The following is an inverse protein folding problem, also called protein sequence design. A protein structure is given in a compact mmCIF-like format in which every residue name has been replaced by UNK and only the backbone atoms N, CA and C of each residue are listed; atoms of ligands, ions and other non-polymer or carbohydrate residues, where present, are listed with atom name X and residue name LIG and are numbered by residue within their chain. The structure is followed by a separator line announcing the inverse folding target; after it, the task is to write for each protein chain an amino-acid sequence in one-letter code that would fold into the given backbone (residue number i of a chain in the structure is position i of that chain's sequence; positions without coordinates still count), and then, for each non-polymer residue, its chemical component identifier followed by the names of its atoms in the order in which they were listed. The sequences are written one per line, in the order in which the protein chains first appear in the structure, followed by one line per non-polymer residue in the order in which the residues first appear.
data_IF_123959252786
#
_entry.id   IF_123959252786
#
_cell.length_a   1.000
_cell.length_b   1.000
_cell.length_c   1.000
_cell.angle_alpha   90.00
_cell.angle_beta   90.00
_cell.angle_gamma   90.00
#
_symmetry.space_group_name_H-M   'P 1'
#
loop_
_entity.id
_entity.type
_entity.pdbx_description
1 polymer ?
#
# COMPACT_ATOMS: atom_id res chain seq x y z
N UNK A 1 -30.01 72.03 17.99
CA UNK A 1 -31.00 71.44 17.46
C UNK A 1 -31.16 70.13 18.36
N UNK A 2 -31.61 69.38 18.90
CA UNK A 2 -32.11 67.81 19.63
C UNK A 2 -32.29 66.82 18.22
N UNK A 3 -31.68 66.37 18.03
CA UNK A 3 -32.30 65.20 16.86
C UNK A 3 -33.30 63.94 17.21
N UNK A 4 -34.17 63.89 16.51
CA UNK A 4 -35.07 63.17 16.99
C UNK A 4 -34.86 61.51 17.24
N UNK A 5 -35.04 60.73 18.01
CA UNK A 5 -34.65 59.59 17.96
C UNK A 5 -35.78 58.57 17.69
N UNK A 6 -36.03 57.94 16.12
CA UNK A 6 -36.72 57.17 15.64
C UNK A 6 -37.18 56.20 16.65
N UNK A 7 -37.85 56.28 17.14
CA UNK A 7 -38.69 54.86 17.88
C UNK A 7 -38.95 54.08 17.18
N UNK A 8 -37.97 52.53 16.96
CA UNK A 8 -38.78 51.21 16.18
C UNK A 8 -39.35 50.45 17.30
N UNK A 9 -40.84 50.62 16.38
CA UNK A 9 -41.91 50.31 16.89
C UNK A 9 -41.72 48.51 16.52
N UNK A 10 -41.06 47.91 17.64
CA UNK A 10 -41.17 45.99 17.70
C UNK A 10 -42.35 46.10 17.29
N UNK A 11 -42.91 45.16 16.27
CA UNK A 11 -44.32 44.42 16.61
C UNK A 11 -44.23 43.13 17.32
N UNK A 12 -44.77 43.56 18.41
CA UNK A 12 -45.12 42.40 19.37
C UNK A 12 -45.71 41.36 18.72
N UNK A 13 -46.11 41.31 17.60
CA UNK A 13 -46.15 39.95 16.89
C UNK A 13 -45.78 39.40 16.79
N UNK A 14 -44.30 39.61 16.12
CA UNK A 14 -43.11 38.94 15.48
C UNK A 14 -42.19 38.07 17.07
N UNK A 15 -42.94 38.20 17.84
CA UNK A 15 -41.92 37.49 19.58
C UNK A 15 -43.48 36.24 19.73
N UNK A 16 -44.26 35.99 19.24
CA UNK A 16 -45.46 35.02 18.69
C UNK A 16 -45.34 33.98 18.46
N UNK A 17 -44.75 34.10 17.29
CA UNK A 17 -44.22 32.79 16.21
C UNK A 17 -43.25 31.65 17.27
N UNK A 18 -44.19 30.48 17.79
CA UNK A 18 -42.89 29.32 17.67
C UNK A 18 -41.85 29.48 16.99
N UNK A 19 -40.67 29.06 17.58
CA UNK A 19 -39.45 29.06 16.81
C UNK A 19 -39.99 27.77 15.86
N UNK A 20 -39.36 27.70 14.50
CA UNK A 20 -39.49 26.49 14.12
C UNK A 20 -39.06 25.54 14.76
N UNK A 21 -37.83 25.05 15.49
CA UNK A 21 -37.50 24.39 16.40
C UNK A 21 -38.57 23.52 17.65
N UNK A 22 -39.12 24.70 17.76
CA UNK A 22 -40.17 24.24 19.02
C UNK A 22 -41.25 23.37 18.28
N UNK A 23 -41.93 23.81 17.30
CA UNK A 23 -42.75 23.09 16.80
C UNK A 23 -42.53 22.02 16.17
N UNK A 24 -41.10 21.62 15.44
CA UNK A 24 -40.95 20.81 15.04
C UNK A 24 -40.33 19.33 15.92
N UNK A 25 -39.75 19.98 17.78
CA UNK A 25 -39.59 19.15 18.48
C UNK A 25 -40.91 18.39 19.39
N UNK A 26 -42.22 19.33 19.14
CA UNK A 26 -43.65 19.01 19.56
C UNK A 26 -43.57 18.33 18.52
N UNK A 27 -43.56 18.11 17.26
CA UNK A 27 -44.35 16.96 16.06
C UNK A 27 -43.55 15.86 16.57
N UNK A 28 -42.01 15.97 16.59
CA UNK A 28 -41.62 14.93 17.01
C UNK A 28 -41.65 13.83 18.21
N UNK A 29 -42.30 14.90 19.47
CA UNK A 29 -42.42 13.84 20.54
C UNK A 29 -43.66 13.47 20.38
N UNK A 30 -44.89 14.52 20.03
CA UNK A 30 -46.35 13.71 19.70
C UNK A 30 -46.16 12.83 19.19
N UNK A 31 -45.76 12.28 17.88
CA UNK A 31 -45.52 11.57 16.86
C UNK A 31 -44.63 10.03 17.58
N UNK A 32 -43.88 10.64 18.13
CA UNK A 32 -43.26 9.32 19.26
C UNK A 32 -43.97 8.97 20.30
N UNK A 33 -44.68 9.15 21.06
CA UNK A 33 -45.70 9.03 21.83
C UNK A 33 -47.15 8.56 21.58
N UNK A 34 -47.47 9.04 20.13
CA UNK A 34 -48.39 7.91 19.23
C UNK A 34 -47.54 6.93 18.97
N UNK A 35 -46.46 6.22 18.40
CA UNK A 35 -45.94 5.38 18.13
C UNK A 35 -44.96 4.68 19.16
N UNK A 36 -45.05 4.98 20.05
CA UNK A 36 -43.95 4.40 21.18
C UNK A 36 -44.12 2.74 20.94
N UNK A 37 -44.56 2.34 20.60
CA UNK A 37 -44.26 0.62 20.49
C UNK A 37 -43.05 0.66 19.25
N UNK A 38 -43.17 1.10 18.14
CA UNK A 38 -42.13 1.71 16.83
C UNK A 38 -41.22 2.09 17.54
N UNK A 39 -40.77 2.76 18.51
CA UNK A 39 -39.72 4.12 19.19
C UNK A 39 -39.05 3.19 19.96
N UNK A 40 -39.56 2.53 20.67
CA UNK A 40 -39.04 1.10 21.64
C UNK A 40 -38.45 -0.13 20.59
N UNK A 41 -39.32 -0.24 19.51
CA UNK A 41 -39.04 -0.97 18.62
C UNK A 41 -37.37 -0.74 18.24
N UNK A 42 -37.18 0.66 17.56
CA UNK A 42 -35.93 0.86 17.52
C UNK A 42 -35.12 1.26 18.04
N UNK A 43 -35.39 1.78 19.19
CA UNK A 43 -34.16 1.51 20.03
C UNK A 43 -33.35 0.82 20.61
N UNK A 44 -34.45 -0.30 20.99
CA UNK A 44 -34.03 -1.63 21.16
C UNK A 44 -32.91 -2.71 20.10
N UNK A 45 -33.58 -2.37 18.74
CA UNK A 45 -32.69 -2.67 17.40
C UNK A 45 -31.44 -2.08 18.04
N UNK A 46 -31.36 -0.71 17.64
CA UNK A 46 -30.30 0.33 17.63
C UNK A 46 -29.20 -0.72 18.90
N UNK A 47 -29.75 -0.32 20.24
CA UNK A 47 -28.93 -1.15 21.10
C UNK A 47 -28.25 -2.47 20.75
N UNK A 48 -28.93 -3.41 20.62
CA UNK A 48 -28.39 -4.90 19.90
C UNK A 48 -27.86 -4.55 18.96
N UNK A 49 -27.61 -3.98 17.98
CA UNK A 49 -26.70 -3.37 16.71
C UNK A 49 -25.67 -3.12 17.32
N UNK A 50 -25.23 -2.24 18.47
CA UNK A 50 -24.43 -1.69 19.18
C UNK A 50 -23.47 -2.32 20.03
N UNK A 51 -24.50 -3.77 20.38
CA UNK A 51 -23.65 -4.67 21.14
C UNK A 51 -22.89 -5.73 20.30
N UNK A 52 -23.84 -5.97 19.64
CA UNK A 52 -23.31 -7.01 18.30
C UNK A 52 -21.89 -6.08 18.36
N UNK A 53 -21.61 -4.59 17.47
CA UNK A 53 -20.51 -4.23 16.69
C UNK A 53 -19.77 -4.06 17.84
N UNK A 54 -19.79 -3.96 19.25
CA UNK A 54 -19.26 -4.43 20.14
C UNK A 54 -18.26 -5.44 20.40
N UNK A 55 -19.02 -6.65 20.20
CA UNK A 55 -18.53 -7.94 20.50
C UNK A 55 -17.84 -8.47 19.20
N UNK A 56 -18.14 -8.03 18.03
CA UNK A 56 -17.01 -8.01 16.74
C UNK A 56 -16.06 -7.42 16.83
N UNK A 57 -15.91 -5.99 17.30
CA UNK A 57 -14.53 -5.47 17.17
C UNK A 57 -13.52 -5.87 18.35
N UNK A 58 -14.46 -6.11 19.70
CA UNK A 58 -13.34 -7.03 20.73
C UNK A 58 -13.22 -8.64 20.34
N UNK A 59 -13.61 -9.11 19.59
CA UNK A 59 -13.45 -10.83 18.74
C UNK A 59 -12.31 -10.40 17.27
N UNK A 60 -12.44 -9.31 16.76
CA UNK A 60 -11.49 -9.27 15.73
C UNK A 60 -10.01 -8.35 16.66
N UNK A 61 -10.23 -7.40 17.34
CA UNK A 61 -8.95 -7.17 18.34
C UNK A 61 -8.30 -8.73 18.50
N UNK A 62 -9.12 -9.54 19.21
CA UNK A 62 -8.26 -10.39 20.24
C UNK A 62 -6.91 -11.11 19.06
N UNK A 63 -8.36 -11.77 17.55
CA UNK A 63 -7.80 -12.24 16.53
C UNK A 63 -6.51 -11.62 15.82
N UNK A 64 -6.65 -10.14 15.81
CA UNK A 64 -5.72 -9.06 15.30
C UNK A 64 -4.10 -9.50 16.56
N UNK A 65 -4.44 -9.84 17.40
CA UNK A 65 -3.37 -9.91 18.64
C UNK A 65 -2.55 -11.28 18.68
N UNK A 66 -3.53 -12.37 18.34
CA UNK A 66 -2.81 -13.44 17.76
C UNK A 66 -1.84 -13.55 16.61
N UNK A 67 -2.67 -13.47 15.95
CA UNK A 67 -1.96 -13.02 14.29
C UNK A 67 -0.70 -12.25 14.85
N UNK A 68 -0.92 -11.06 15.32
CA UNK A 68 0.74 -10.42 15.32
C UNK A 68 1.59 -11.58 16.28
N UNK A 69 1.18 -11.68 17.04
CA UNK A 69 2.00 -12.54 18.19
C UNK A 69 2.88 -13.89 17.25
N UNK A 70 1.87 -14.84 16.39
CA UNK A 70 2.09 -15.44 15.61
C UNK A 70 3.49 -14.90 14.44
N UNK A 71 2.90 -14.07 13.79
CA UNK A 71 3.46 -13.25 12.43
C UNK A 71 5.17 -12.88 13.28
N UNK A 72 5.07 -12.73 14.50
CA UNK A 72 6.63 -12.21 15.11
C UNK A 72 7.46 -13.25 15.36
N UNK A 73 6.58 -14.51 15.65
CA UNK A 73 7.40 -15.88 16.08
C UNK A 73 7.86 -16.47 14.74
N UNK A 74 7.08 -16.46 14.00
CA UNK A 74 7.06 -16.89 12.20
C UNK A 74 8.17 -16.13 12.10
N UNK A 75 8.29 -14.64 12.00
CA UNK A 75 10.03 -14.04 11.19
C UNK A 75 10.78 -14.08 12.09
N UNK A 76 11.10 -14.37 13.33
CA UNK A 76 12.01 -14.46 14.68
C UNK A 76 13.24 -15.60 13.99
N UNK A 77 12.03 -17.01 13.49
CA UNK A 77 12.75 -17.71 12.82
C UNK A 77 13.12 -17.62 11.68
N UNK A 78 12.69 -17.05 11.06
CA UNK A 78 12.92 -16.90 9.21
C UNK A 78 14.31 -15.53 9.24
N UNK A 79 13.79 -14.74 10.61
CA UNK A 79 15.33 -13.60 10.76
C UNK A 79 16.61 -14.88 11.18
N UNK A 80 16.31 -15.56 11.99
CA UNK A 80 17.76 -16.37 12.38
C UNK A 80 18.15 -17.41 11.09
N UNK A 81 18.07 -17.27 9.91
CA UNK A 81 18.64 -17.28 8.37
C UNK A 81 19.00 -18.62 8.50
N UNK A 82 19.06 -19.88 9.23
CA UNK A 82 18.83 -21.38 9.00
C UNK A 82 17.60 -22.39 9.24
N UNK A 83 16.29 -21.41 9.24
CA UNK A 83 15.36 -22.60 9.72
C UNK A 83 14.21 -21.67 9.05
N UNK A 84 14.63 -21.70 7.39
CA UNK A 84 13.34 -21.35 6.40
C UNK A 84 12.41 -22.47 5.91
N UNK A 85 12.86 -23.42 6.29
CA UNK A 85 11.57 -24.98 6.35
C UNK A 85 10.31 -24.42 7.25
N UNK A 86 11.05 -24.13 8.56
CA UNK A 86 10.22 -23.69 10.06
C UNK A 86 9.53 -22.88 9.39
N UNK A 87 9.68 -21.81 9.11
CA UNK A 87 9.25 -19.99 8.95
C UNK A 87 8.46 -20.50 7.88
N UNK A 88 8.58 -21.30 6.58
CA UNK A 88 7.97 -21.31 5.74
C UNK A 88 6.16 -21.98 6.16
N UNK A 89 6.34 -22.93 7.09
CA UNK A 89 5.17 -23.67 7.60
C UNK A 89 4.73 -22.89 8.46
N UNK A 90 5.18 -21.91 9.56
CA UNK A 90 4.71 -21.23 10.62
C UNK A 90 4.07 -20.14 9.28
N UNK A 91 4.17 -19.35 8.80
CA UNK A 91 3.80 -18.53 7.67
C UNK A 91 2.90 -19.22 6.75
N UNK A 92 2.72 -20.02 6.47
CA UNK A 92 0.99 -20.63 5.48
C UNK A 92 0.36 -20.87 6.86
N UNK A 93 0.90 -21.69 8.19
CA UNK A 93 -0.27 -21.98 9.26
C UNK A 93 -0.75 -20.27 9.49
N UNK A 94 -0.28 -18.89 9.81
CA UNK A 94 -0.41 -18.06 10.11
C UNK A 94 -1.83 -17.66 8.86
N UNK A 95 -0.96 -17.60 7.59
CA UNK A 95 -2.21 -16.90 6.60
C UNK A 95 -3.58 -18.02 6.57
N UNK A 96 -3.31 -18.98 6.82
CA UNK A 96 -4.73 -20.17 7.12
C UNK A 96 -5.36 -19.87 8.06
N UNK A 97 -4.73 -19.56 9.14
CA UNK A 97 -5.77 -19.46 10.74
C UNK A 97 -5.94 -18.22 11.13
N UNK A 98 -5.72 -17.53 10.04
CA UNK A 98 -5.79 -15.67 10.08
C UNK A 98 -6.14 -15.06 8.82
N UNK A 99 -6.87 -15.32 8.04
CA UNK A 99 -6.81 -15.13 6.35
C UNK A 99 -7.34 -13.57 6.10
N UNK A 100 -8.12 -13.13 7.11
CA UNK A 100 -9.09 -12.01 7.35
C UNK A 100 -8.03 -11.05 8.02
N UNK A 101 -6.96 -10.87 9.09
CA UNK A 101 -6.05 -10.01 9.18
C UNK A 101 -4.75 -9.79 9.16
N UNK A 102 -4.12 -8.55 8.86
CA UNK A 102 -3.29 -8.10 8.12
C UNK A 102 -2.17 -8.81 8.26
N UNK A 103 -1.85 -8.89 8.80
CA UNK A 103 -0.67 -10.22 9.16
C UNK A 103 -0.67 -11.88 8.75
N UNK A 104 -1.88 -12.09 8.76
CA UNK A 104 -2.24 -13.13 8.29
C UNK A 104 -2.14 -13.11 6.54
N UNK A 105 -2.55 -11.94 6.09
CA UNK A 105 -2.46 -11.52 4.31
C UNK A 105 -0.43 -11.49 3.97
N UNK A 106 0.01 -11.01 4.98
CA UNK A 106 1.76 -10.66 4.82
C UNK A 106 2.12 -11.72 4.85
N UNK A 107 1.65 -12.73 5.72
CA UNK A 107 2.46 -14.14 6.17
C UNK A 107 2.56 -15.05 4.54
N UNK A 108 2.03 -14.80 3.84
CA UNK A 108 1.78 -15.24 2.27
C UNK A 108 2.75 -14.61 1.69
N UNK A 109 3.37 -13.51 1.71
CA UNK A 109 4.64 -12.93 1.31
C UNK A 109 5.83 -13.49 1.36
N UNK A 110 5.67 -13.69 3.35
CA UNK A 110 6.70 -14.13 4.15
C UNK A 110 7.03 -15.57 3.51
N UNK A 111 5.82 -16.32 3.40
CA UNK A 111 6.31 -18.13 3.08
C UNK A 111 6.66 -17.91 1.58
N UNK A 112 6.48 -17.02 0.90
CA UNK A 112 7.37 -17.20 -0.87
C UNK A 112 8.90 -16.70 -0.20
N UNK A 113 9.16 -15.59 0.87
CA UNK A 113 10.39 -15.23 0.87
C UNK A 113 11.25 -16.63 1.54
N UNK A 114 10.34 -16.69 2.38
CA UNK A 114 11.38 -18.52 3.36
C UNK A 114 11.68 -19.35 2.34
N UNK A 115 10.47 -19.68 1.34
CA UNK A 115 10.87 -20.97 0.60
C UNK A 115 11.80 -20.71 -0.42
N UNK A 116 12.08 -19.28 -1.05
CA UNK A 116 13.26 -18.97 -1.93
C UNK A 116 14.37 -19.20 -1.35
N UNK A 117 14.38 -18.86 0.09
CA UNK A 117 15.58 -18.72 0.84
C UNK A 117 15.92 -19.56 1.35
N UNK A 118 15.48 -20.85 1.15
CA UNK A 118 15.02 -22.25 1.45
C UNK A 118 15.87 -23.19 0.38
N UNK A 119 15.38 -22.64 -1.22
CA UNK A 119 16.20 -22.61 -2.39
C UNK A 119 15.14 -23.48 -2.98
N UNK A 120 13.65 -23.32 -2.10
CA UNK A 120 12.67 -24.08 -2.93
C UNK A 120 12.02 -23.04 -4.24
N UNK A 121 12.45 -22.44 -5.44
CA UNK A 121 12.09 -21.85 -5.93
C UNK A 121 10.73 -22.13 -6.52
N UNK A 122 10.28 -23.45 -7.01
CA UNK A 122 8.82 -23.63 -7.54
C UNK A 122 7.55 -23.37 -6.52
N UNK A 123 8.07 -23.80 -5.36
CA UNK A 123 6.98 -23.67 -4.30
C UNK A 123 7.28 -21.94 -4.13
N UNK A 124 8.41 -21.63 -3.64
CA UNK A 124 8.12 -20.05 -3.54
C UNK A 124 7.56 -18.99 -4.56
N UNK A 125 7.30 -19.53 -5.81
CA UNK A 125 6.16 -19.36 -7.24
C UNK A 125 5.26 -18.99 -7.08
N UNK A 126 4.83 -20.04 -6.59
CA UNK A 126 3.65 -20.24 -6.36
C UNK A 126 3.07 -19.85 -4.97
N UNK A 127 3.56 -19.60 -4.37
CA UNK A 127 3.49 -18.72 -2.71
C UNK A 127 3.11 -17.22 -3.09
N UNK A 128 3.85 -16.81 -4.31
CA UNK A 128 4.18 -15.35 -4.52
C UNK A 128 2.86 -14.73 -5.41
N UNK A 129 2.35 -16.28 -5.99
CA UNK A 129 1.20 -16.16 -7.31
C UNK A 129 -0.21 -16.18 -6.12
N UNK A 130 0.03 -16.62 -5.22
CA UNK A 130 -0.87 -17.19 -4.24
C UNK A 130 -1.69 -15.94 -3.51
N UNK A 131 -0.32 -15.13 -3.25
CA UNK A 131 -0.62 -13.87 -1.99
C UNK A 131 -0.82 -12.79 -3.03
N UNK A 132 -0.39 -12.67 -4.58
CA UNK A 132 -0.67 -11.72 -5.44
C UNK A 132 -2.56 -12.25 -6.14
N UNK A 133 -3.04 -13.08 -6.12
CA UNK A 133 -4.48 -13.06 -6.35
C UNK A 133 -5.47 -12.82 -5.22
N UNK A 134 -4.07 -12.00 -4.21
CA UNK A 134 -5.38 -11.54 -2.84
C UNK A 134 -5.33 -10.32 -3.39
N UNK A 135 -4.61 -9.89 -4.00
CA UNK A 135 -5.12 -8.17 -4.58
C UNK A 135 -3.94 -7.30 -3.41
N UNK A 136 -2.82 -7.58 -2.59
CA UNK A 136 -2.35 -7.18 -2.13
C UNK A 136 -2.73 -4.94 -2.19
N UNK A 137 -2.66 -4.94 -0.82
CA UNK A 137 -2.47 -3.31 -0.55
C UNK A 137 -1.55 -3.05 1.00
N UNK A 138 -0.68 -2.12 0.78
CA UNK A 138 -0.24 -0.97 -0.36
C UNK A 138 0.56 -1.86 -1.14
N UNK A 139 0.53 -0.70 -2.85
CA UNK A 139 0.92 -1.13 -3.66
C UNK A 139 2.55 -2.38 -3.91
N UNK A 140 3.60 -1.30 -3.44
CA UNK A 140 4.88 -1.54 -2.49
C UNK A 140 5.22 -2.90 -2.39
N UNK A 141 3.99 -3.64 -1.71
CA UNK A 141 3.61 -4.85 -1.58
C UNK A 141 3.52 -6.23 -2.18
N UNK A 142 2.82 -5.24 -3.72
CA UNK A 142 2.31 -6.08 -4.76
C UNK A 142 3.74 -6.16 -5.67
N UNK A 143 4.49 -4.94 -5.67
CA UNK A 143 5.59 -4.79 -6.09
C UNK A 143 6.94 -6.07 -5.71
N UNK A 144 6.65 -5.75 -4.29
CA UNK A 144 8.00 -6.80 -3.92
C UNK A 144 7.51 -8.28 -4.67
N UNK A 145 6.13 -8.66 -4.36
CA UNK A 145 5.80 -10.03 -4.42
C UNK A 145 6.17 -10.60 -6.18
N UNK A 146 5.54 -9.43 -6.95
CA UNK A 146 5.97 -9.43 -8.21
C UNK A 146 7.52 -9.86 -8.70
N UNK A 147 8.05 -8.89 -8.40
CA UNK A 147 10.28 -9.10 -8.33
C UNK A 147 10.40 -10.08 -7.40
N UNK A 148 9.80 -11.10 -6.33
CA UNK A 148 9.97 -12.64 -5.84
C UNK A 148 9.61 -13.17 -6.77
N UNK A 149 8.24 -13.05 -7.22
CA UNK A 149 7.71 -14.15 -8.29
C UNK A 149 8.86 -14.42 -9.93
N UNK A 150 9.31 -13.11 -9.79
CA UNK A 150 10.25 -13.05 -11.12
C UNK A 150 11.42 -13.76 -11.00
N UNK A 151 12.29 -13.52 -9.85
CA UNK A 151 12.94 -14.36 -9.16
C UNK A 151 13.49 -16.06 -9.17
N UNK A 152 12.09 -16.05 -8.65
CA UNK A 152 11.84 -17.67 -8.58
C UNK A 152 11.50 -18.21 -9.61
N UNK A 153 10.52 -18.06 -10.41
CA UNK A 153 10.16 -18.18 -12.39
C UNK A 153 11.73 -18.54 -13.06
N UNK A 154 12.51 -17.57 -12.81
CA UNK A 154 13.76 -17.29 -13.55
C UNK A 154 14.83 -18.61 -12.88
N UNK A 155 14.67 -19.04 -11.44
CA UNK A 155 15.25 -19.81 -10.68
C UNK A 155 15.01 -21.16 -11.47
N UNK A 156 14.12 -21.70 -11.91
CA UNK A 156 13.25 -22.44 -12.21
C UNK A 156 13.38 -22.80 -13.61
N UNK A 157 14.18 -21.74 -14.26
CA UNK A 157 14.35 -21.72 -15.69
C UNK A 157 12.89 -20.81 -16.87
N UNK A 158 11.48 -20.69 -16.24
CA UNK A 158 10.84 -20.20 -16.49
C UNK A 158 10.62 -18.70 -17.09
N UNK A 159 11.57 -18.39 -18.17
CA UNK A 159 11.94 -16.98 -18.57
C UNK A 159 10.80 -15.65 -19.16
N UNK A 160 10.16 -16.61 -19.91
CA UNK A 160 8.75 -15.48 -19.98
C UNK A 160 8.01 -15.24 -18.82
N UNK A 161 7.57 -16.15 -18.12
CA UNK A 161 7.18 -15.72 -17.05
C UNK A 161 7.40 -14.48 -15.97
N UNK A 162 8.48 -14.92 -15.82
CA UNK A 162 9.82 -14.17 -15.34
C UNK A 162 9.61 -13.19 -15.58
N UNK A 163 10.32 -12.80 -16.90
CA UNK A 163 9.70 -11.39 -17.28
C UNK A 163 8.99 -10.77 -17.47
N UNK A 164 7.72 -11.43 -17.74
CA UNK A 164 6.04 -10.62 -17.22
C UNK A 164 6.26 -10.38 -16.36
N UNK A 165 6.58 -10.70 -14.81
CA UNK A 165 6.91 -10.10 -13.40
C UNK A 165 7.31 -9.46 -13.47
N UNK A 166 8.64 -9.29 -13.77
CA UNK A 166 9.31 -7.72 -13.53
C UNK A 166 8.93 -7.10 -13.92
N UNK A 167 8.76 -7.24 -15.62
CA UNK A 167 7.94 -6.07 -16.38
C UNK A 167 6.74 -5.22 -15.29
N UNK A 168 6.06 -6.35 -14.60
CA UNK A 168 4.74 -5.95 -14.09
C UNK A 168 5.45 -5.24 -12.70
N UNK A 169 6.19 -5.62 -12.38
CA UNK A 169 6.73 -4.90 -10.99
C UNK A 169 7.10 -3.73 -11.50
N UNK A 170 8.38 -3.23 -12.73
CA UNK A 170 8.68 -2.12 -12.77
C UNK A 170 7.46 -1.32 -13.58
N UNK A 171 5.95 -1.78 -13.46
CA UNK A 171 5.18 -0.37 -14.16
C UNK A 171 4.59 0.29 -12.41
N UNK A 172 4.99 -0.56 -11.51
CA UNK A 172 4.76 0.43 -10.20
C UNK A 172 5.48 1.08 -9.90
N UNK A 173 5.01 2.46 -9.00
CA UNK A 173 6.22 3.01 -8.43
C UNK A 173 6.39 2.68 -6.66
N UNK A 174 7.54 2.05 -6.77
CA UNK A 174 8.02 2.04 -5.49
C UNK A 174 9.37 1.35 -5.14
N UNK A 175 9.97 1.09 -4.57
CA UNK A 175 11.52 0.58 -4.01
C UNK A 175 12.13 -0.33 -4.93
N UNK A 176 11.10 -1.65 -5.80
CA UNK A 176 11.50 -2.63 -6.36
C UNK A 176 11.83 -2.50 -7.73
N UNK A 177 11.08 -1.46 -8.24
CA UNK A 177 10.69 -0.62 -9.97
C UNK A 177 12.40 -0.65 -10.31
N UNK A 178 13.27 -0.08 -9.92
CA UNK A 178 14.52 -0.18 -10.69
C UNK A 178 15.08 -1.41 -10.82
N UNK A 179 15.21 -2.51 -9.78
CA UNK A 179 15.73 -3.79 -9.88
C UNK A 179 15.27 -4.26 -10.59
N UNK A 180 13.74 -4.22 -10.70
CA UNK A 180 12.86 -5.28 -11.58
C UNK A 180 13.29 -4.90 -12.71
N UNK A 181 13.39 -3.47 -13.42
CA UNK A 181 13.11 -3.25 -14.46
C UNK A 181 14.98 -4.10 -15.20
N UNK A 182 15.77 -3.95 -14.49
CA UNK A 182 16.91 -4.23 -14.59
C UNK A 182 17.24 -5.69 -14.66
N UNK A 183 16.32 -6.59 -14.33
CA UNK A 183 15.92 -7.95 -14.67
C UNK A 183 15.10 -8.39 -15.55
N UNK A 184 14.16 -7.43 -15.95
CA UNK A 184 13.69 -7.66 -17.01
C UNK A 184 15.01 -6.80 -18.20
N UNK A 185 15.30 -5.86 -18.06
CA UNK A 185 17.03 -5.77 -19.51
C UNK A 185 17.78 -6.98 -19.34
N UNK A 186 18.50 -7.56 -18.23
CA UNK A 186 19.20 -8.15 -18.25
C UNK A 186 18.34 -9.33 -19.01
N UNK A 187 16.94 -10.01 -19.21
CA UNK A 187 16.79 -10.95 -19.55
C UNK A 187 16.28 -10.84 -21.07
N UNK A 188 15.89 -9.53 -21.58
CA UNK A 188 15.87 -9.06 -22.65
C UNK A 188 17.24 -9.45 -23.19
N UNK A 189 18.13 -8.99 -23.01
CA UNK A 189 19.56 -9.18 -23.64
C UNK A 189 20.04 -10.78 -23.67
N UNK A 190 19.29 -11.74 -22.90
CA UNK A 190 19.96 -13.06 -23.01
C UNK A 190 19.09 -13.66 -23.82
N UNK A 191 17.82 -12.71 -24.38
CA UNK A 191 16.56 -13.69 -25.24
C UNK A 191 17.11 -13.10 -26.76
N UNK A 192 18.35 -12.19 -27.02
CA UNK A 192 18.96 -11.99 -27.71
C UNK A 192 17.82 -10.30 -28.51
N UNK A 193 17.41 -9.98 -27.26
CA UNK A 193 16.39 -8.69 -27.42
C UNK A 193 17.12 -7.57 -26.89
N UNK A 194 17.97 -7.21 -27.52
CA UNK A 194 19.01 -6.30 -26.97
C UNK A 194 18.33 -5.20 -27.05
N UNK A 195 16.99 -4.46 -28.30
CA UNK A 195 16.58 -3.08 -28.33
C UNK A 195 15.97 -2.81 -26.96
N UNK A 196 15.18 -3.79 -26.93
CA UNK A 196 14.16 -3.75 -25.78
C UNK A 196 14.86 -3.72 -24.12
N UNK A 197 15.88 -4.42 -24.28
CA UNK A 197 16.81 -3.67 -22.92
C UNK A 197 17.30 -2.67 -22.89
N UNK A 198 17.95 -2.17 -24.34
CA UNK A 198 18.28 -0.77 -24.26
C UNK A 198 16.96 0.54 -24.18
N UNK A 199 16.09 0.06 -24.40
CA UNK A 199 14.81 1.12 -24.36
C UNK A 199 14.63 1.18 -22.62
N UNK A 200 15.01 0.05 -21.93
CA UNK A 200 14.77 -0.17 -20.06
C UNK A 200 16.13 0.81 -19.71
N UNK A 201 16.95 0.59 -20.36
CA UNK A 201 18.06 1.15 -19.54
C UNK A 201 18.34 2.73 -20.28
N UNK A 202 17.56 3.14 -21.30
CA UNK A 202 17.13 4.68 -21.62
C UNK A 202 16.62 5.14 -20.61
N UNK A 203 15.36 4.51 -20.12
CA UNK A 203 14.10 5.50 -19.48
C UNK A 203 14.53 4.97 -17.93
N UNK A 204 15.29 4.42 -17.56
CA UNK A 204 16.01 4.86 -16.16
C UNK A 204 17.16 5.50 -16.21
N UNK A 205 17.58 5.78 -17.13
CA UNK A 205 18.69 6.70 -16.98
C UNK A 205 17.96 8.28 -17.04
N UNK A 206 17.20 8.69 -17.63
CA UNK A 206 16.04 9.56 -17.77
C UNK A 206 15.82 9.89 -16.39
N UNK A 207 15.32 8.83 -15.62
CA UNK A 207 14.71 9.28 -13.92
C UNK A 207 15.76 9.92 -13.42
N UNK A 208 16.85 9.99 -13.69
CA UNK A 208 18.28 10.42 -12.79
C UNK A 208 18.75 10.25 -11.88
N UNK A 209 19.27 8.43 -12.14
CA UNK A 209 19.30 7.63 -11.43
C UNK A 209 20.63 7.37 -10.47
N UNK A 210 20.94 7.42 -9.56
CA UNK A 210 22.44 7.63 -8.90
C UNK A 210 23.82 7.25 -9.47
N UNK A 211 25.05 7.76 -9.19
CA UNK A 211 26.25 7.80 -10.20
C UNK A 211 26.09 6.86 -10.54
N UNK A 212 26.72 5.64 -9.65
CA UNK A 212 27.10 3.88 -9.78
C UNK A 212 25.52 3.51 -11.23
N UNK A 213 24.80 3.84 -10.89
CA UNK A 213 24.22 2.98 -11.80
C UNK A 213 23.79 4.14 -12.65
N UNK A 214 23.99 5.03 -13.12
CA UNK A 214 24.35 5.78 -14.38
C UNK A 214 25.18 5.38 -15.04
N UNK A 215 26.46 5.36 -14.29
CA UNK A 215 27.85 4.86 -15.16
C UNK A 215 27.13 3.25 -15.68
N UNK A 216 26.36 2.66 -15.14
CA UNK A 216 25.69 1.19 -15.69
C UNK A 216 25.47 1.44 -16.85
N UNK A 217 24.44 2.30 -16.54
CA UNK A 217 23.43 2.27 -17.67
C UNK A 217 23.89 2.75 -18.98
N UNK A 218 24.59 3.78 -18.49
CA UNK A 218 25.74 4.38 -19.72
C UNK A 218 26.51 3.56 -20.60
N UNK A 219 26.93 2.69 -19.85
CA UNK A 219 27.91 1.62 -20.49
C UNK A 219 26.55 0.15 -21.17
N UNK A 220 25.92 0.43 -21.20
CA UNK A 220 24.64 -0.69 -21.74
C UNK A 220 24.28 0.30 -23.10
N UNK A 221 23.99 1.60 -23.45
CA UNK A 221 23.81 2.31 -24.05
C UNK A 221 24.99 2.45 -25.20
N UNK A 222 24.54 2.61 -26.54
CA UNK A 222 25.60 2.83 -28.04
C UNK A 222 25.85 4.36 -27.51
N UNK A 223 27.11 4.97 -27.76
CA UNK A 223 27.70 6.22 -28.09
C UNK A 223 26.89 7.22 -28.25
N UNK A 224 25.95 6.88 -29.61
CA UNK A 224 25.04 7.98 -30.03
C UNK A 224 23.89 8.55 -29.10
N UNK A 225 23.86 7.26 -28.13
CA UNK A 225 22.62 7.08 -26.91
C UNK A 225 22.80 7.93 -25.99
N UNK A 226 24.15 8.04 -25.25
CA UNK A 226 24.92 8.47 -24.25
C UNK A 226 24.75 9.77 -23.88
N UNK A 227 24.72 10.62 -25.26
CA UNK A 227 24.74 12.23 -25.44
C UNK A 227 23.99 12.54 -24.99
N UNK A 228 22.46 11.91 -24.92
CA UNK A 228 21.26 12.90 -24.68
C UNK A 228 20.63 12.76 -23.18
N UNK A 229 21.59 12.14 -22.19
CA UNK A 229 21.44 12.28 -21.09
C UNK A 229 21.11 12.94 -20.38
N UNK A 230 20.24 13.49 -19.54
CA UNK A 230 20.41 14.88 -18.95
C UNK A 230 21.68 14.98 -17.93
N UNK A 231 22.39 16.36 -18.49
CA UNK A 231 23.28 16.39 -17.23
C UNK A 231 22.46 17.11 -16.35
N UNK A 232 22.45 16.91 -15.19
CA UNK A 232 22.25 17.57 -13.64
C UNK A 232 23.55 18.55 -13.82
N UNK A 233 23.35 19.68 -13.89
CA UNK A 233 24.34 20.55 -13.74
C UNK A 233 24.68 20.69 -11.99
N UNK A 234 25.55 19.74 -12.05
CA UNK A 234 26.50 19.80 -10.76
C UNK A 234 27.32 21.01 -10.73
N UNK A 235 27.05 22.41 -10.06
CA UNK A 235 28.30 23.56 -10.17
C UNK A 235 27.86 24.87 -10.58
N UNK A 236 26.81 25.33 -9.28
CA UNK A 236 26.95 26.33 -8.90
C UNK A 236 27.68 26.43 -7.39
N UNK A 237 28.66 26.26 -7.15
CA UNK A 237 29.63 26.77 -5.61
C UNK A 237 29.46 28.14 -5.80
N UNK A 238 28.96 28.33 -4.69
CA UNK A 238 28.44 30.17 -4.09
C UNK A 238 29.86 30.60 -3.91
N UNK A 239 30.15 31.65 -4.82
CA UNK A 239 31.30 32.50 -4.83
C UNK A 239 31.47 33.23 -3.62
N UNK A 240 32.89 32.78 -2.80
CA UNK A 240 33.22 33.16 -1.66
C UNK A 240 34.46 34.47 -2.12
N UNK A 241 33.26 35.16 -2.33
CA UNK A 241 34.35 36.64 -2.63
C UNK A 241 33.14 37.95 -2.08
N UNK A 242 33.20 38.39 -0.66
CA UNK A 242 33.16 39.70 -0.37
C UNK A 242 32.94 39.93 1.07
N UNK A 243 33.99 39.94 1.55
CA UNK A 243 34.23 40.37 2.98
C UNK A 243 35.63 40.69 2.92
N UNK A 244 35.58 41.93 2.50
CA UNK A 244 36.32 43.12 3.15
C UNK A 244 36.10 44.42 2.42
N UNK A 245 35.35 45.42 3.08
CA UNK A 245 35.81 46.43 4.31
C UNK A 245 34.47 46.53 5.07
#
# INVERSE_FOLDING_TARGET
MPQHAKRIKIRRKALRQPDEFETLTGQAVNWASANRGLVIAVVAALAVAGLVAVAIGHLRGAERERASLAFRTAHTTFAAGNKFTEAAEAFAALAHDYPHTAYGRLAGLYRGHALARQGDAAAAATAYAEYLATSPDPPYLRQEALAGLGHAKEAIGETTPALEAYVQAGTLEGPYRTDALLSAARLHEAGGRADLAREIYARLLKEGPEPDLKAFLLSKLPPGQQATAPVKDEGAAPDAAAAAE
#
